data_IF_906219352488
#
_entry.id   IF_906219352488
#
_cell.length_a   1.000
_cell.length_b   1.000
_cell.length_c   1.000
_cell.angle_alpha   90.00
_cell.angle_beta   90.00
_cell.angle_gamma   90.00
#
_symmetry.space_group_name_H-M   'P 1'
#
loop_
_entity.id
_entity.type
_entity.pdbx_description
1 polymer ?
#
# COMPACT_ATOMS: atom_id res chain seq x y z
N UNK A 1 -3.88 -2.45 -8.59
CA UNK A 1 -2.73 -1.82 -8.12
C UNK A 1 -2.69 -2.97 -6.50
N UNK A 2 -3.39 -3.41 -5.80
CA UNK A 2 -3.54 -4.22 -4.55
C UNK A 2 -2.54 -5.57 -5.11
N UNK A 3 -3.00 -6.15 -5.57
CA UNK A 3 -1.95 -7.55 -6.58
C UNK A 3 -0.46 -7.35 -6.76
N UNK A 4 -0.02 -5.83 -6.98
CA UNK A 4 1.13 -5.29 -7.19
C UNK A 4 1.58 -5.35 -6.06
N UNK A 5 1.01 -4.57 -5.26
CA UNK A 5 1.85 -4.53 -3.52
C UNK A 5 2.02 -5.84 -2.77
N UNK A 6 0.94 -6.86 -3.28
CA UNK A 6 1.29 -8.30 -2.73
C UNK A 6 2.11 -8.75 -3.47
N UNK A 7 2.59 -8.76 -4.22
CA UNK A 7 3.60 -9.17 -5.19
C UNK A 7 5.33 -8.67 -4.92
N UNK A 8 4.93 -7.54 -4.36
CA UNK A 8 6.25 -6.88 -3.99
C UNK A 8 6.61 -7.36 -2.25
N UNK A 9 5.35 -7.46 -1.77
CA UNK A 9 5.84 -8.11 -0.17
C UNK A 9 5.89 -9.72 -0.28
N UNK A 10 5.31 -9.96 -1.20
CA UNK A 10 5.96 -11.51 -1.87
C UNK A 10 7.11 -11.70 -2.01
N UNK A 11 8.08 -11.47 -2.72
CA UNK A 11 9.30 -10.82 -2.85
C UNK A 11 10.15 -10.69 -1.76
N UNK A 12 9.68 -9.63 -1.03
CA UNK A 12 10.37 -9.07 -0.10
C UNK A 12 10.46 -10.36 0.95
N UNK A 13 9.54 -11.26 0.99
CA UNK A 13 9.53 -11.97 2.16
C UNK A 13 9.70 -13.23 2.03
N UNK A 14 9.72 -13.34 0.85
CA UNK A 14 9.61 -15.33 0.39
C UNK A 14 10.66 -15.48 -0.87
N UNK A 15 11.64 -13.91 -1.30
CA UNK A 15 12.79 -14.12 -1.86
C UNK A 15 13.89 -13.18 -1.20
N UNK A 16 13.81 -12.58 -0.47
CA UNK A 16 14.63 -11.37 0.35
C UNK A 16 15.27 -10.52 -0.38
N UNK A 17 14.56 -9.88 -1.86
CA UNK A 17 14.79 -9.15 -2.25
C UNK A 17 13.95 -7.68 -1.22
N UNK A 18 15.52 -6.70 -1.16
CA UNK A 18 15.62 -5.47 -0.54
C UNK A 18 14.44 -5.57 0.31
N UNK A 19 14.36 -6.18 1.44
CA UNK A 19 12.84 -6.72 2.09
C UNK A 19 13.05 -5.53 3.46
N UNK A 20 13.70 -4.61 3.52
CA UNK A 20 13.57 -3.66 4.21
C UNK A 20 12.74 -2.13 3.56
N UNK A 21 13.19 -2.45 2.18
CA UNK A 21 12.68 -1.24 1.21
C UNK A 21 11.15 -1.36 0.33
N UNK A 22 11.34 -2.98 0.12
CA UNK A 22 10.15 -3.72 -0.48
C UNK A 22 9.23 -3.85 0.28
N UNK A 23 9.00 -4.30 1.47
CA UNK A 23 8.06 -4.83 2.21
C UNK A 23 7.50 -3.20 2.78
N UNK A 24 8.15 -1.80 2.45
CA UNK A 24 6.95 -1.15 3.35
C UNK A 24 6.78 -0.40 2.08
N UNK A 25 7.36 -0.21 0.62
CA UNK A 25 6.60 0.18 -0.33
C UNK A 25 5.57 -0.74 -0.76
N UNK A 26 5.17 -2.16 -0.78
CA UNK A 26 4.53 -2.98 -0.95
C UNK A 26 3.24 -2.86 -0.23
N UNK A 27 3.51 -2.40 0.96
CA UNK A 27 2.63 -1.96 2.50
C UNK A 27 2.28 -0.71 1.76
N UNK A 28 2.51 0.03 1.59
CA UNK A 28 1.87 1.99 0.90
C UNK A 28 1.27 1.56 -0.76
N UNK A 29 1.54 1.00 -0.96
CA UNK A 29 0.61 0.27 -2.57
C UNK A 29 -0.54 -0.24 -1.79
N UNK A 30 -0.76 -1.16 -0.94
CA UNK A 30 -1.46 -1.25 -0.41
C UNK A 30 -2.48 -0.70 -0.12
N UNK A 31 -2.33 -0.01 1.16
CA UNK A 31 -3.27 1.19 1.42
C UNK A 31 -3.24 2.20 1.10
N UNK A 32 -2.41 3.04 -0.38
CA UNK A 32 -3.10 3.79 -0.88
C UNK A 32 -4.51 3.45 -1.65
N UNK A 33 -4.51 1.79 -2.29
CA UNK A 33 -4.99 1.45 -3.00
C UNK A 33 -6.41 0.63 -2.30
N UNK A 34 -6.53 1.25 -1.39
CA UNK A 34 -7.63 0.20 -0.42
C UNK A 34 -8.89 0.66 -1.06
N UNK A 35 -9.53 0.18 -1.28
CA UNK A 35 -11.37 0.44 -1.49
C UNK A 35 -11.79 0.90 -0.13
N UNK A 36 -13.02 1.99 -0.69
CA UNK A 36 -14.11 2.38 0.12
C UNK A 36 -13.40 2.90 1.58
N UNK A 37 -12.12 3.27 1.77
CA UNK A 37 -11.38 4.08 2.59
C UNK A 37 -11.17 5.45 3.15
N UNK A 38 -11.60 5.86 1.90
CA UNK A 38 -10.93 7.63 1.81
C UNK A 38 -9.44 7.51 2.10
N UNK A 39 -9.12 7.47 2.49
CA UNK A 39 -7.82 7.38 2.91
C UNK A 39 -6.60 8.26 2.57
N UNK A 40 -6.90 8.71 1.20
CA UNK A 40 -6.11 9.48 0.06
C UNK A 40 -6.87 10.20 -0.62
N UNK A 41 -8.78 10.60 -0.26
CA UNK A 41 -9.28 11.73 -0.99
C UNK A 41 -9.17 12.82 0.34
N UNK A 42 -9.23 13.90 -0.55
CA UNK A 42 -9.08 15.35 0.07
C UNK A 42 -9.95 15.55 0.93
N UNK A 43 -10.16 16.47 2.29
CA UNK A 43 -10.85 16.65 3.41
C UNK A 43 -11.84 17.52 2.73
N UNK A 44 -13.45 16.94 2.08
CA UNK A 44 -13.97 18.11 2.09
C UNK A 44 -14.45 18.84 3.02
N UNK A 45 -14.86 19.89 2.54
CA UNK A 45 -14.49 21.76 3.20
C UNK A 45 -15.48 21.57 3.87
N UNK A 46 -16.50 20.57 4.63
CA UNK A 46 -17.88 20.35 5.59
C UNK A 46 -17.98 19.95 5.88
N UNK A 47 -16.96 19.20 6.84
CA UNK A 47 -17.28 18.27 8.06
C UNK A 47 -16.64 18.89 9.05
N UNK A 48 -17.45 19.85 9.84
CA UNK A 48 -17.85 20.60 10.94
C UNK A 48 -18.80 19.99 11.84
#
# INVERSE_FOLDING_TARGET
MIAVGLGFIYLAISKEWEPYELLPIGLGVIVANLPLTGLLTEPTAGAG
#
